data_IF_764501977499
#
_entry.id   IF_764501977499
#
_cell.length_a   1.000
_cell.length_b   1.000
_cell.length_c   1.000
_cell.angle_alpha   90.00
_cell.angle_beta   90.00
_cell.angle_gamma   90.00
#
_symmetry.space_group_name_H-M   'P 1'
#
loop_
_entity.id
_entity.type
_entity.pdbx_description
1 polymer ?
#
# COMPACT_ATOMS: atom_id res chain seq x y z
N UNK A 1 32.40 -25.79 -1.70
CA UNK A 1 32.00 -24.95 -2.13
C UNK A 1 31.34 -24.35 -1.51
N UNK A 2 31.11 -23.59 -1.10
CA UNK A 2 30.11 -22.50 -0.12
C UNK A 2 28.93 -21.71 -0.68
N UNK A 3 27.74 -22.30 -0.30
CA UNK A 3 26.54 -21.58 -0.84
C UNK A 3 26.66 -20.52 0.10
N UNK A 4 26.67 -19.31 -0.68
CA UNK A 4 26.12 -17.93 -0.14
C UNK A 4 24.84 -17.78 -0.45
N UNK A 5 24.55 -17.93 0.97
CA UNK A 5 22.91 -17.51 1.30
C UNK A 5 23.03 -16.27 0.90
N UNK A 6 22.35 -15.63 -0.14
CA UNK A 6 21.80 -13.99 -0.28
C UNK A 6 20.95 -13.59 0.61
N UNK A 7 21.49 -13.14 1.38
CA UNK A 7 20.86 -12.46 2.78
C UNK A 7 20.12 -11.49 1.21
N UNK A 8 18.30 -11.74 1.43
CA UNK A 8 17.82 -11.33 1.09
C UNK A 8 17.56 -10.17 1.95
N UNK A 9 17.71 -8.80 1.29
CA UNK A 9 17.61 -7.94 1.88
C UNK A 9 16.14 -7.55 2.69
N UNK A 10 16.52 -7.48 3.88
CA UNK A 10 15.09 -7.32 5.15
C UNK A 10 15.02 -5.76 5.03
N UNK A 11 14.29 -5.64 3.72
CA UNK A 11 13.55 -4.11 3.79
C UNK A 11 13.37 -4.31 4.94
N UNK A 12 13.93 -2.82 6.10
CA UNK A 12 12.98 -3.23 7.46
C UNK A 12 11.93 -3.02 7.15
N UNK A 13 11.30 -4.04 8.30
CA UNK A 13 9.61 -3.58 8.27
C UNK A 13 8.92 -2.57 8.42
N UNK A 14 8.69 -2.33 7.42
CA UNK A 14 8.32 -1.00 6.94
C UNK A 14 7.14 -0.39 8.57
N UNK A 15 7.58 0.29 8.95
CA UNK A 15 7.11 0.60 10.27
C UNK A 15 5.91 1.41 8.99
N UNK A 16 4.80 1.33 9.97
CA UNK A 16 3.62 1.75 9.87
C UNK A 16 3.22 2.80 9.25
N UNK A 17 4.17 3.61 8.22
CA UNK A 17 4.17 5.00 8.15
C UNK A 17 3.14 5.46 7.47
N UNK A 18 2.09 6.40 7.73
CA UNK A 18 1.15 6.84 7.62
C UNK A 18 1.59 7.73 6.73
N UNK A 19 0.97 8.34 4.94
CA UNK A 19 1.69 9.49 4.08
C UNK A 19 1.13 10.56 5.40
N UNK A 20 1.57 11.72 5.24
CA UNK A 20 1.68 12.76 5.84
C UNK A 20 0.33 13.68 5.48
N UNK A 21 0.07 13.45 3.66
CA UNK A 21 -0.90 14.11 2.94
C UNK A 21 -2.14 13.55 3.32
N UNK A 22 -2.18 12.13 2.75
CA UNK A 22 -3.50 11.59 2.62
C UNK A 22 -3.59 10.80 4.14
N UNK A 23 -2.98 10.55 5.26
CA UNK A 23 -3.49 10.20 6.45
C UNK A 23 -3.40 8.22 6.48
N UNK A 24 -2.64 7.96 4.90
CA UNK A 24 -3.19 6.57 4.91
C UNK A 24 -2.09 5.63 5.13
N UNK A 25 -2.35 4.55 5.67
CA UNK A 25 -1.02 3.58 5.65
C UNK A 25 -0.50 3.14 4.61
N UNK A 26 0.71 3.37 3.95
CA UNK A 26 1.85 3.60 3.01
C UNK A 26 2.48 1.75 2.84
N UNK A 27 2.04 1.01 1.88
CA UNK A 27 2.50 -0.16 1.53
C UNK A 27 4.00 0.56 0.53
N UNK A 28 4.96 0.23 0.60
CA UNK A 28 6.04 0.48 -0.15
C UNK A 28 5.82 -0.90 -1.58
N UNK A 29 5.63 -2.15 -1.48
CA UNK A 29 5.48 -2.51 -2.53
C UNK A 29 3.72 -3.52 -2.76
N UNK A 30 3.49 -3.61 -4.04
CA UNK A 30 2.15 -3.69 -4.32
C UNK A 30 1.48 -4.85 -4.28
N UNK A 31 2.16 -6.07 -4.05
CA UNK A 31 2.17 -7.25 -3.63
C UNK A 31 1.34 -7.48 -2.03
N UNK A 32 2.20 -6.60 -1.09
CA UNK A 32 1.34 -6.50 -0.06
C UNK A 32 0.14 -5.55 0.25
N UNK A 33 0.12 -4.47 -0.25
CA UNK A 33 -0.83 -4.07 -0.52
C UNK A 33 -1.79 -4.65 -0.76
N UNK A 34 -1.97 -5.65 -1.96
CA UNK A 34 -3.20 -6.52 -2.54
C UNK A 34 -3.42 -7.35 -1.81
N UNK A 35 -2.65 -8.21 -0.82
CA UNK A 35 -2.35 -9.04 0.49
C UNK A 35 -3.55 -8.42 1.30
N UNK A 36 -3.01 -7.49 1.75
CA UNK A 36 -3.88 -6.17 2.94
C UNK A 36 -5.47 -6.15 2.50
N UNK A 37 -5.58 -5.34 0.83
CA UNK A 37 -6.07 -5.17 0.25
C UNK A 37 -7.72 -6.27 0.06
N UNK A 38 -7.24 -7.70 -0.31
CA UNK A 38 -7.82 -8.63 -0.11
C UNK A 38 -8.45 -9.45 1.20
N UNK A 39 -7.24 -9.32 2.21
CA UNK A 39 -7.92 -9.75 3.15
C UNK A 39 -9.18 -8.70 4.20
N UNK A 40 -8.88 -7.36 4.12
CA UNK A 40 -9.80 -6.32 4.62
C UNK A 40 -11.28 -6.40 3.95
N UNK A 41 -11.05 -6.61 2.61
CA UNK A 41 -12.24 -6.47 1.68
C UNK A 41 -13.49 -7.77 1.76
N UNK A 42 -12.64 -8.85 2.75
CA UNK A 42 -14.12 -9.86 3.21
C UNK A 42 -14.90 -9.41 4.25
N UNK A 43 -13.97 -8.28 5.09
CA UNK A 43 -15.01 -7.50 5.98
C UNK A 43 -15.57 -6.46 6.04
N UNK A 44 -15.01 -5.77 5.31
CA UNK A 44 -14.84 -4.20 5.13
C UNK A 44 -15.63 -3.75 3.14
N UNK A 45 -15.90 -4.47 2.68
CA UNK A 45 -16.12 -4.80 1.47
C UNK A 45 -14.95 -3.94 0.08
N UNK A 46 -14.95 -4.31 -1.27
CA UNK A 46 -13.66 -4.13 -2.02
C UNK A 46 -13.55 -3.05 -1.79
N UNK A 47 -11.56 -3.35 -1.60
CA UNK A 47 -10.81 -1.98 -1.22
C UNK A 47 -9.79 -2.22 -2.59
N UNK A 48 -9.82 -0.87 -3.49
CA UNK A 48 -8.57 -0.91 -4.49
C UNK A 48 -7.59 -0.21 -3.67
N UNK A 49 -6.39 -0.27 -4.53
CA UNK A 49 -4.72 0.17 -4.67
C UNK A 49 -5.02 1.13 -5.43
N UNK A 50 -4.04 1.97 -4.95
CA UNK A 50 -3.60 2.71 -6.10
C UNK A 50 -1.80 3.52 -5.73
N UNK A 51 -1.46 3.81 -6.44
CA UNK A 51 -0.09 4.31 -5.96
C UNK A 51 -0.36 5.99 -5.65
N UNK A 52 -0.17 6.45 -4.63
CA UNK A 52 -0.22 8.05 -3.80
C UNK A 52 0.84 9.12 -4.86
N UNK A 53 0.57 10.15 -5.60
CA UNK A 53 1.64 10.98 -5.69
C UNK A 53 2.49 11.73 -5.31
N UNK A 54 1.83 12.29 -3.79
CA UNK A 54 2.70 12.66 -2.97
C UNK A 54 3.61 12.12 -2.20
N UNK A 55 3.15 10.55 -1.75
CA UNK A 55 4.47 9.76 -1.58
C UNK A 55 4.82 8.51 -2.68
N UNK A 56 4.62 8.07 -3.38
CA UNK A 56 4.95 7.03 -4.33
C UNK A 56 4.53 5.71 -3.47
N UNK A 57 4.12 5.71 -2.57
CA UNK A 57 3.64 4.21 -1.82
C UNK A 57 2.13 4.11 -2.11
N UNK A 58 2.31 2.48 -2.21
CA UNK A 58 0.59 2.52 -2.77
C UNK A 58 -0.06 2.03 -1.37
N UNK A 59 -1.83 2.89 -1.63
CA UNK A 59 -2.24 2.63 -0.75
C UNK A 59 -3.55 2.08 -0.86
N UNK A 60 -4.44 2.24 0.47
CA UNK A 60 -5.77 1.63 -0.22
C UNK A 60 -7.16 2.41 -0.23
N UNK A 61 -7.83 2.21 -1.05
CA UNK A 61 -9.24 3.22 -0.97
C UNK A 61 -10.04 2.12 -1.16
N UNK A 62 -11.59 2.85 -0.49
CA UNK A 62 -13.00 2.53 -0.80
C UNK A 62 -13.49 3.21 -1.85
N UNK A 63 -13.02 4.33 -2.74
CA UNK A 63 -13.17 5.34 -3.55
C UNK A 63 -13.64 3.86 -4.72
N UNK A 64 -14.78 4.58 -5.52
CA UNK A 64 -14.68 3.70 -6.61
C UNK A 64 -13.91 4.25 -8.14
N UNK A 65 -14.10 5.45 -8.13
CA UNK A 65 -13.18 6.47 -8.92
C UNK A 65 -12.40 7.03 -8.31
N UNK A 66 -10.91 7.00 -8.74
CA UNK A 66 -9.94 7.96 -8.07
C UNK A 66 -10.08 9.19 -9.69
N UNK A 67 -10.67 10.15 -8.76
CA UNK A 67 -10.27 11.38 -10.14
C UNK A 67 -11.78 12.18 -9.79
N UNK A 68 -11.33 13.61 -9.20
CA UNK A 68 -11.77 14.82 -9.46
C UNK A 68 -12.18 14.69 -7.71
N UNK A 69 -12.12 15.70 -7.05
CA UNK A 69 -12.71 16.05 -5.72
C UNK A 69 -13.54 16.22 -6.57
N UNK A 70 -14.86 16.88 -5.59
CA UNK A 70 -15.86 17.64 -6.07
C UNK A 70 -15.24 18.82 -6.09
N UNK A 71 -15.83 19.51 -7.55
CA UNK A 71 -15.44 21.02 -7.78
C UNK A 71 -16.29 21.83 -6.79
N UNK A 72 -15.78 22.35 -5.77
CA UNK A 72 -16.74 23.61 -4.86
C UNK A 72 -17.67 24.65 -5.30
#
# INVERSE_FOLDING_TARGET
MARHRRRKKHHPAQSRALCLDTGKRQYGDYGDAARVALRRSRYAGPLRIYECPSCGAWHLTKRRIWGKPPAS
#
